data_IF_110820966514
#
_entry.id   IF_110820966514
#
_cell.length_a   1.000
_cell.length_b   1.000
_cell.length_c   1.000
_cell.angle_alpha   90.00
_cell.angle_beta   90.00
_cell.angle_gamma   90.00
#
_symmetry.space_group_name_H-M   'P 1'
#
loop_
_entity.id
_entity.type
_entity.pdbx_description
1 polymer ?
#
# COMPACT_ATOMS: atom_id res chain seq x y z
N UNK A 1 1.56 -39.13 44.52
CA UNK A 1 0.67 -39.88 43.16
C UNK A 1 1.57 -38.64 42.05
N UNK A 2 2.59 -39.36 41.72
CA UNK A 2 3.42 -39.04 40.28
C UNK A 2 3.63 -37.73 39.78
N UNK A 3 4.86 -37.32 40.14
CA UNK A 3 5.75 -36.81 38.76
C UNK A 3 5.59 -36.15 37.76
N UNK A 4 6.17 -35.22 37.41
CA UNK A 4 7.06 -35.06 36.01
C UNK A 4 6.47 -33.56 35.18
N UNK A 5 7.60 -32.95 35.07
CA UNK A 5 7.56 -31.99 34.27
C UNK A 5 8.58 -30.77 34.75
N UNK A 6 10.06 -31.11 34.94
CA UNK A 6 11.17 -30.98 33.69
C UNK A 6 11.46 -29.31 33.60
N UNK A 7 12.66 -29.23 34.42
CA UNK A 7 13.60 -28.34 34.44
C UNK A 7 13.81 -27.76 33.37
N UNK A 8 14.31 -26.53 32.57
CA UNK A 8 15.31 -25.74 32.55
C UNK A 8 15.37 -24.26 32.83
N UNK A 9 16.49 -24.08 33.70
CA UNK A 9 17.16 -22.71 34.19
C UNK A 9 17.02 -21.39 33.38
N UNK A 10 17.06 -20.43 34.31
CA UNK A 10 17.83 -19.54 34.34
C UNK A 10 18.92 -18.95 33.11
N UNK A 11 18.63 -17.97 32.61
CA UNK A 11 20.04 -17.21 31.96
C UNK A 11 19.48 -16.47 30.38
N UNK A 12 18.78 -15.68 30.83
CA UNK A 12 18.71 -14.24 29.62
C UNK A 12 19.62 -12.97 30.48
N UNK A 13 21.52 -13.30 30.25
CA UNK A 13 22.24 -12.39 30.22
C UNK A 13 21.91 -10.94 29.29
N UNK A 14 22.11 -10.17 29.15
CA UNK A 14 22.29 -9.17 28.00
C UNK A 14 24.08 -9.03 27.86
N UNK A 15 24.45 -9.60 26.18
CA UNK A 15 26.35 -9.83 26.11
C UNK A 15 26.78 -8.38 26.20
N UNK A 16 26.79 -7.72 26.98
CA UNK A 16 27.99 -6.58 26.74
C UNK A 16 29.22 -6.86 27.40
N UNK A 17 30.13 -7.06 26.61
CA UNK A 17 31.40 -7.68 27.23
C UNK A 17 32.18 -6.38 27.11
N UNK A 18 32.93 -5.53 27.93
CA UNK A 18 33.67 -4.52 27.84
C UNK A 18 35.08 -4.78 27.15
N UNK A 19 35.03 -4.97 26.14
CA UNK A 19 36.48 -4.76 25.42
C UNK A 19 37.07 -3.35 25.58
N UNK A 20 38.35 -3.63 26.73
CA UNK A 20 39.50 -3.34 26.66
C UNK A 20 39.97 -1.39 26.13
N UNK A 21 40.09 -0.77 27.14
CA UNK A 21 40.99 0.36 26.96
C UNK A 21 42.32 0.13 25.97
N UNK A 22 42.57 0.54 24.81
CA UNK A 22 43.40 0.93 24.03
C UNK A 22 43.24 2.26 23.05
N UNK A 23 44.54 2.91 23.58
CA UNK A 23 44.57 4.34 22.97
C UNK A 23 43.85 4.36 21.52
N UNK A 24 42.93 5.51 21.07
CA UNK A 24 42.81 5.62 19.67
C UNK A 24 43.28 6.97 19.39
N UNK A 25 44.30 7.47 18.61
CA UNK A 25 44.41 9.08 18.09
C UNK A 25 43.47 9.40 17.19
N UNK A 26 43.16 10.94 17.35
CA UNK A 26 41.81 11.29 16.77
C UNK A 26 42.52 11.70 15.09
N UNK A 27 43.16 11.42 14.93
CA UNK A 27 43.87 12.16 13.69
C UNK A 27 42.95 11.77 12.08
N UNK A 28 42.69 10.51 12.55
CA UNK A 28 43.02 9.72 10.94
C UNK A 28 41.53 8.84 10.64
N UNK A 29 40.11 9.69 11.28
CA UNK A 29 38.67 9.45 11.04
C UNK A 29 38.09 10.38 10.09
N UNK A 30 38.61 11.40 10.35
CA UNK A 30 37.81 11.94 9.95
C UNK A 30 38.05 12.92 7.91
N UNK A 31 38.81 12.45 7.78
CA UNK A 31 39.15 12.16 6.47
C UNK A 31 38.39 11.39 5.84
N UNK A 32 38.21 10.23 5.71
CA UNK A 32 37.45 9.40 5.13
C UNK A 32 35.73 9.41 5.29
N UNK A 33 35.25 10.21 6.31
CA UNK A 33 33.77 10.33 6.50
C UNK A 33 33.34 11.59 5.97
N UNK A 34 33.95 12.62 5.46
CA UNK A 34 34.11 13.68 4.87
C UNK A 34 34.35 13.19 3.40
N UNK A 35 35.32 12.42 3.44
CA UNK A 35 35.40 11.94 1.64
C UNK A 35 34.60 10.97 0.95
N UNK A 36 33.88 10.37 1.63
CA UNK A 36 32.48 9.48 1.32
C UNK A 36 31.28 10.60 1.13
N UNK A 37 31.49 11.88 1.79
CA UNK A 37 30.80 12.83 1.60
C UNK A 37 30.67 13.61 0.21
N UNK A 38 31.52 14.09 0.31
CA UNK A 38 32.08 14.49 -1.08
C UNK A 38 32.32 14.05 -2.26
N UNK A 39 32.63 12.54 -1.88
CA UNK A 39 32.34 11.74 -3.06
C UNK A 39 30.94 11.25 -3.19
N UNK A 40 29.99 11.47 -2.83
CA UNK A 40 28.19 11.25 -3.03
C UNK A 40 28.32 12.75 -3.74
N UNK A 41 28.69 13.74 -3.34
CA UNK A 41 28.10 14.92 -4.06
C UNK A 41 29.41 14.99 -5.26
N UNK A 42 30.12 14.99 -5.75
CA UNK A 42 31.25 15.38 -6.66
C UNK A 42 31.02 14.04 -7.98
N UNK A 43 30.54 12.75 -7.50
CA UNK A 43 30.43 11.65 -8.21
C UNK A 43 29.21 11.15 -8.90
N UNK A 44 27.88 12.45 -8.51
CA UNK A 44 26.74 12.60 -9.70
C UNK A 44 27.57 12.56 -10.96
N UNK A 45 27.22 11.95 -12.24
CA UNK A 45 27.47 11.68 -13.72
C UNK A 45 26.33 12.61 -14.39
N UNK A 46 26.92 13.43 -15.18
CA UNK A 46 26.29 14.31 -15.89
C UNK A 46 25.24 12.84 -16.59
N UNK A 47 23.94 13.41 -16.37
CA UNK A 47 22.72 12.64 -17.01
C UNK A 47 22.85 13.59 -18.53
N UNK A 48 23.15 12.72 -18.99
CA UNK A 48 23.02 13.07 -20.87
C UNK A 48 21.28 12.73 -20.62
N UNK A 49 21.02 14.18 -21.63
CA UNK A 49 19.25 14.05 -21.75
C UNK A 49 19.61 13.42 -23.24
N UNK A 50 19.35 11.81 -23.55
CA UNK A 50 19.33 11.10 -25.01
C UNK A 50 19.37 9.76 -24.43
N UNK A 51 17.86 9.38 -24.76
CA UNK A 51 17.54 8.02 -24.78
C UNK A 51 17.54 7.21 -23.23
N UNK A 52 16.20 8.30 -22.55
CA UNK A 52 15.43 7.84 -21.80
C UNK A 52 14.24 6.86 -22.57
N UNK A 53 14.36 6.04 -23.23
CA UNK A 53 13.43 5.27 -23.36
C UNK A 53 13.01 4.24 -22.71
N UNK A 54 11.69 4.17 -22.23
CA UNK A 54 10.93 3.38 -20.76
C UNK A 54 11.46 1.95 -20.77
N UNK A 55 12.62 1.10 -19.80
CA UNK A 55 12.38 -0.01 -19.68
C UNK A 55 10.65 -0.16 -19.08
N UNK A 56 9.84 -0.15 -20.06
CA UNK A 56 8.35 -1.42 -19.80
C UNK A 56 9.13 -2.42 -19.44
N UNK A 57 8.59 -2.92 -18.14
CA UNK A 57 8.82 -4.71 -17.80
C UNK A 57 8.20 -5.45 -18.37
N UNK A 58 9.04 -5.44 -19.24
CA UNK A 58 8.74 -6.97 -20.47
C UNK A 58 9.96 -7.68 -19.60
N UNK A 59 10.05 -9.05 -19.40
CA UNK A 59 11.02 -10.33 -18.95
C UNK A 59 11.81 -10.61 -17.68
N UNK A 60 10.60 -11.31 -17.47
CA UNK A 60 10.71 -12.50 -16.70
C UNK A 60 9.49 -13.28 -16.76
N UNK A 61 8.86 -13.97 -16.98
CA UNK A 61 8.02 -14.44 -17.29
C UNK A 61 7.88 -15.63 -18.45
N UNK A 62 8.93 -16.07 -18.73
CA UNK A 62 8.63 -17.23 -19.62
C UNK A 62 9.66 -18.56 -18.39
N UNK A 63 8.61 -19.24 -18.15
CA UNK A 63 7.47 -20.42 -18.92
C UNK A 63 6.58 -20.53 -17.45
N UNK A 64 5.40 -20.30 -17.97
CA UNK A 64 4.12 -21.29 -17.36
C UNK A 64 2.94 -20.78 -18.01
N UNK A 65 2.60 -21.23 -19.32
CA UNK A 65 1.72 -21.00 -20.39
C UNK A 65 0.37 -22.20 -19.82
N UNK A 66 0.20 -22.41 -18.79
CA UNK A 66 -0.87 -23.61 -18.42
C UNK A 66 -1.36 -23.30 -16.93
N UNK A 67 -2.62 -21.86 -17.66
CA UNK A 67 -3.83 -22.17 -16.21
C UNK A 67 -4.50 -20.71 -17.05
N UNK A 68 -5.16 -21.02 -17.53
CA UNK A 68 -6.77 -20.36 -17.30
C UNK A 68 -7.28 -20.14 -16.19
N UNK A 69 -6.77 -20.63 -15.09
CA UNK A 69 -7.44 -20.69 -14.07
C UNK A 69 -7.05 -19.62 -13.12
N UNK A 70 -5.83 -18.91 -13.49
CA UNK A 70 -5.37 -17.59 -12.75
C UNK A 70 -6.04 -16.13 -12.60
N UNK A 71 -6.83 -16.30 -13.46
CA UNK A 71 -7.71 -14.87 -13.23
C UNK A 71 -9.18 -14.74 -12.36
N UNK A 72 -8.95 -16.04 -11.94
CA UNK A 72 -10.21 -15.97 -10.73
C UNK A 72 -10.17 -16.28 -9.23
N UNK A 73 -10.56 -15.84 -8.41
CA UNK A 73 -10.64 -16.26 -6.94
C UNK A 73 -11.65 -18.21 -7.14
N UNK A 74 -10.38 -18.28 -5.75
CA UNK A 74 -11.11 -19.57 -5.63
C UNK A 74 -12.35 -19.67 -4.67
N UNK A 75 -13.63 -19.72 -4.96
CA UNK A 75 -14.92 -19.57 -3.64
C UNK A 75 -15.78 -20.07 -4.44
N UNK A 76 -16.51 -20.49 -3.55
CA UNK A 76 -18.03 -21.39 -3.90
C UNK A 76 -19.00 -20.21 -4.11
N UNK A 77 -19.69 -21.02 -5.06
CA UNK A 77 -20.72 -20.38 -5.47
C UNK A 77 -22.30 -20.62 -4.85
N UNK A 78 -22.13 -19.10 -3.93
CA UNK A 78 -23.60 -18.63 -3.08
C UNK A 78 -24.04 -17.43 -3.94
N UNK A 79 -25.18 -17.28 -3.52
CA UNK A 79 -25.53 -16.29 -3.69
C UNK A 79 -25.16 -14.97 -2.39
N UNK A 80 -24.96 -15.39 -0.98
CA UNK A 80 -24.23 -14.44 0.00
C UNK A 80 -23.05 -13.99 -0.71
N UNK A 81 -22.07 -15.11 -1.52
CA UNK A 81 -21.10 -14.65 -1.86
C UNK A 81 -20.81 -13.95 -3.07
N UNK A 82 -21.92 -13.78 -3.81
CA UNK A 82 -22.28 -13.04 -5.00
C UNK A 82 -22.44 -11.63 -4.58
N UNK A 83 -22.89 -11.73 -3.50
CA UNK A 83 -22.88 -9.86 -2.94
C UNK A 83 -21.73 -9.68 -2.67
N UNK A 84 -21.21 -10.39 -1.32
CA UNK A 84 -19.99 -9.87 -1.10
C UNK A 84 -18.87 -9.80 -2.53
N UNK A 85 -18.95 -10.55 -3.19
CA UNK A 85 -17.70 -9.90 -4.80
C UNK A 85 -18.30 -8.86 -5.37
N UNK A 86 -19.88 -8.80 -5.26
CA UNK A 86 -19.91 -7.02 -5.97
C UNK A 86 -19.89 -6.02 -4.95
N UNK A 87 -20.21 -6.08 -3.68
CA UNK A 87 -19.59 -5.47 -2.95
C UNK A 87 -18.25 -4.92 -3.02
N UNK A 88 -16.98 -6.06 -3.58
CA UNK A 88 -15.87 -5.65 -3.45
C UNK A 88 -15.21 -4.88 -4.71
N UNK A 89 -16.18 -5.29 -5.72
CA UNK A 89 -15.94 -4.70 -7.26
C UNK A 89 -16.31 -3.54 -7.25
N UNK A 90 -17.12 -2.60 -6.64
CA UNK A 90 -17.81 -1.46 -5.74
C UNK A 90 -16.98 -0.72 -5.00
N UNK A 91 -16.74 -1.52 -4.18
CA UNK A 91 -14.92 -1.06 -3.38
C UNK A 91 -13.72 -0.85 -4.07
N UNK A 92 -13.42 -1.94 -4.99
CA UNK A 92 -12.34 -1.94 -6.13
C UNK A 92 -12.52 -0.55 -6.64
N UNK A 93 -13.56 0.02 -7.71
CA UNK A 93 -13.85 0.91 -8.55
C UNK A 93 -14.00 2.36 -7.91
N UNK A 94 -14.58 2.33 -6.84
CA UNK A 94 -14.48 3.77 -5.78
C UNK A 94 -13.14 4.06 -5.40
N UNK A 95 -12.06 2.56 -4.80
CA UNK A 95 -10.69 3.08 -4.49
C UNK A 95 -9.73 3.34 -5.85
N UNK A 96 -9.65 2.80 -7.16
CA UNK A 96 -9.13 3.01 -7.56
C UNK A 96 -9.35 4.84 -8.08
N UNK A 97 -10.89 5.59 -8.20
CA UNK A 97 -11.46 6.46 -8.27
C UNK A 97 -10.75 7.84 -7.30
N UNK A 98 -10.52 7.74 -6.09
CA UNK A 98 -10.10 7.74 -5.16
C UNK A 98 -8.43 7.99 -5.30
N UNK A 99 -7.85 6.56 -5.28
CA UNK A 99 -6.28 6.76 -5.46
C UNK A 99 -5.85 7.41 -6.97
N UNK A 100 -6.68 7.98 -7.74
CA UNK A 100 -6.44 8.39 -8.70
C UNK A 100 -6.45 9.85 -8.76
N UNK A 101 -7.25 10.24 -8.07
CA UNK A 101 -7.11 11.80 -7.23
C UNK A 101 -6.03 12.35 -6.59
N UNK A 102 -5.74 11.30 -5.40
CA UNK A 102 -4.82 11.28 -4.79
C UNK A 102 -3.29 11.52 -5.82
N UNK A 103 -3.17 10.71 -6.47
CA UNK A 103 -2.06 10.82 -7.70
C UNK A 103 -2.08 11.99 -8.76
N UNK A 104 -3.00 12.70 -8.61
CA UNK A 104 -3.40 13.89 -9.59
C UNK A 104 -2.77 14.88 -9.03
N UNK A 105 -2.95 14.96 -7.91
CA UNK A 105 -2.65 15.71 -6.65
C UNK A 105 -0.97 16.07 -6.12
N UNK A 106 -0.59 14.78 -5.63
CA UNK A 106 0.57 14.49 -5.67
C UNK A 106 1.82 15.14 -6.99
N UNK A 107 1.07 14.48 -8.41
CA UNK A 107 2.16 15.32 -9.54
C UNK A 107 1.87 16.80 -9.73
N UNK A 108 0.92 17.45 -9.17
CA UNK A 108 0.48 18.94 -8.95
C UNK A 108 1.94 19.63 -8.30
N UNK A 109 1.72 19.17 -7.11
CA UNK A 109 2.10 19.56 -6.41
C UNK A 109 4.20 19.31 -6.65
N UNK A 110 4.18 18.34 -6.98
CA UNK A 110 5.19 17.79 -7.59
C UNK A 110 6.39 18.66 -8.92
N UNK A 111 5.26 18.97 -9.48
CA UNK A 111 5.65 20.06 -10.42
C UNK A 111 6.07 21.19 -9.68
N UNK A 112 5.68 21.94 -8.96
CA UNK A 112 5.64 22.87 -8.11
C UNK A 112 7.03 22.88 -7.57
N UNK A 113 7.05 21.83 -6.57
CA UNK A 113 8.25 21.60 -5.68
C UNK A 113 9.57 21.64 -6.84
N UNK A 114 9.76 20.95 -8.03
CA UNK A 114 10.42 20.55 -9.08
C UNK A 114 11.07 22.42 -9.54
N UNK A 115 10.13 23.26 -9.97
CA UNK A 115 10.02 24.30 -10.36
C UNK A 115 10.85 25.18 -9.41
N UNK A 116 10.73 24.92 -7.67
CA UNK A 116 11.09 25.63 -6.93
C UNK A 116 12.92 25.59 -6.20
N UNK A 117 13.26 23.83 -6.51
CA UNK A 117 14.01 23.37 -6.91
C UNK A 117 15.64 24.18 -7.85
N UNK A 118 14.84 24.32 -9.11
CA UNK A 118 15.22 24.93 -10.14
C UNK A 118 16.12 25.95 -9.61
N UNK A 119 14.93 27.18 -9.72
CA UNK A 119 15.34 28.46 -8.78
C UNK A 119 16.00 28.79 -7.61
N UNK A 120 16.06 27.69 -6.87
CA UNK A 120 16.52 27.48 -5.78
C UNK A 120 17.95 27.26 -5.69
N UNK A 121 18.28 26.48 -6.85
CA UNK A 121 19.88 25.74 -7.23
C UNK A 121 20.44 27.51 -8.43
N UNK A 122 19.28 27.84 -9.03
CA UNK A 122 20.21 29.04 -9.44
C UNK A 122 20.81 30.23 -8.56
N UNK A 123 19.78 30.64 -7.60
CA UNK A 123 20.03 31.67 -6.44
C UNK A 123 21.87 31.46 -5.66
N UNK A 124 21.63 29.94 -5.21
CA UNK A 124 22.67 28.92 -4.45
C UNK A 124 23.58 29.19 -4.93
N UNK A 125 23.96 28.71 -6.49
CA UNK A 125 24.96 29.15 -7.09
C UNK A 125 25.43 30.60 -7.24
N UNK A 126 24.39 31.75 -7.43
CA UNK A 126 25.13 32.91 -7.60
C UNK A 126 25.48 33.27 -5.73
N UNK A 127 25.21 33.27 -4.71
CA UNK A 127 25.26 33.21 -3.45
C UNK A 127 26.53 32.44 -2.80
N UNK A 128 26.72 31.18 -3.62
CA UNK A 128 28.00 30.61 -3.32
C UNK A 128 29.60 31.10 -3.97
N UNK A 129 28.61 31.63 -4.97
CA UNK A 129 29.82 32.30 -6.28
C UNK A 129 30.37 33.48 -5.52
N UNK A 130 29.68 34.26 -4.78
CA UNK A 130 29.46 35.79 -4.19
C UNK A 130 30.54 35.38 -2.67
N UNK A 131 29.99 34.32 -1.85
CA UNK A 131 30.58 33.57 -0.68
C UNK A 131 31.82 33.50 -0.88
N UNK A 132 32.99 32.58 -2.10
CA UNK A 132 33.47 32.02 -2.46
C UNK A 132 34.42 32.90 -3.12
N UNK A 133 34.11 34.20 -3.29
CA UNK A 133 35.03 35.76 -3.84
C UNK A 133 35.32 36.21 -2.34
N UNK A 134 34.43 36.51 -1.46
CA UNK A 134 34.24 37.26 -0.18
C UNK A 134 35.26 35.96 0.71
N UNK A 135 35.55 35.10 0.66
CA UNK A 135 36.26 33.82 0.80
C UNK A 135 37.87 34.35 0.44
N UNK A 136 38.41 34.97 -0.53
CA UNK A 136 39.39 35.14 -1.65
C UNK A 136 40.29 36.37 -1.37
N UNK A 137 38.84 37.42 -0.86
CA UNK A 137 39.38 38.43 -0.21
C UNK A 137 39.36 38.39 1.11
N UNK A 138 39.06 37.74 2.10
CA UNK A 138 39.58 37.53 3.50
C UNK A 138 41.19 36.96 3.60
N UNK A 139 41.06 35.80 2.46
CA UNK A 139 42.16 35.09 2.52
C UNK A 139 43.91 35.76 2.47
N UNK A 140 43.31 37.20 1.05
CA UNK A 140 43.88 37.56 0.80
C UNK A 140 44.85 39.20 1.96
N UNK A 141 43.85 39.93 2.31
CA UNK A 141 44.18 40.32 3.48
C UNK A 141 44.74 40.33 5.27
N UNK A 142 44.24 38.30 5.08
CA UNK A 142 44.44 37.71 6.11
C UNK A 142 45.39 37.07 6.44
N UNK A 143 45.87 37.14 5.45
CA UNK A 143 47.22 35.63 5.38
C UNK A 143 46.66 34.21 5.47
N UNK A 144 47.56 33.43 5.16
CA UNK A 144 46.93 32.00 5.66
C UNK A 144 46.69 31.41 6.98
N UNK A 145 47.32 31.91 7.72
CA UNK A 145 47.47 31.66 9.62
C UNK A 145 46.26 31.60 10.04
N UNK A 146 45.17 32.63 9.30
CA UNK A 146 43.40 32.84 9.70
C UNK A 146 42.72 31.10 10.12
N UNK A 147 43.24 30.29 9.02
CA UNK A 147 42.95 29.25 8.90
C UNK A 147 42.87 28.39 9.77
N UNK A 148 43.47 28.34 10.40
CA UNK A 148 44.41 26.99 11.43
C UNK A 148 43.63 27.89 13.07
N UNK A 149 43.36 29.33 13.03
CA UNK A 149 42.97 29.65 14.54
C UNK A 149 41.27 29.59 14.19
N UNK A 150 40.81 29.72 12.94
CA UNK A 150 39.53 29.31 12.80
C UNK A 150 39.37 27.66 13.39
N UNK A 151 39.91 26.95 12.54
CA UNK A 151 39.81 25.79 12.82
C UNK A 151 39.70 25.55 14.62
N UNK A 152 40.50 26.18 15.23
CA UNK A 152 40.41 25.37 16.47
C UNK A 152 39.93 26.01 17.59
N UNK A 153 39.24 27.00 17.05
CA UNK A 153 38.32 27.89 18.10
C UNK A 153 36.98 26.81 17.50
N UNK A 154 36.48 26.18 16.53
CA UNK A 154 35.27 25.53 16.17
C UNK A 154 35.04 24.32 17.26
N UNK A 155 34.36 24.41 18.28
CA UNK A 155 34.11 23.60 19.47
C UNK A 155 32.81 23.22 19.25
N UNK A 156 31.38 24.11 18.85
CA UNK A 156 30.42 24.14 18.75
C UNK A 156 29.62 24.38 17.53
N UNK A 157 28.66 23.57 16.96
CA UNK A 157 28.04 24.51 16.10
C UNK A 157 27.52 25.35 16.20
N UNK A 158 27.38 26.67 15.57
CA UNK A 158 26.88 27.82 15.77
C UNK A 158 25.07 27.64 15.00
N UNK A 159 25.15 27.30 14.13
CA UNK A 159 23.95 26.78 13.13
C UNK A 159 23.75 25.03 13.70
N UNK A 160 22.40 25.35 13.80
CA UNK A 160 21.52 23.83 14.26
C UNK A 160 20.46 23.76 12.76
N UNK A 161 20.39 22.84 12.56
CA UNK A 161 19.25 22.03 11.63
C UNK A 161 18.01 21.45 12.64
N UNK A 162 16.65 21.69 12.37
CA UNK A 162 15.65 21.11 13.09
C UNK A 162 14.99 20.49 11.78
N UNK A 163 14.15 19.29 12.32
CA UNK A 163 13.02 18.67 10.96
C UNK A 163 12.19 18.56 11.80
N UNK A 164 11.11 19.17 11.02
CA UNK A 164 9.87 19.55 10.78
C UNK A 164 9.13 18.72 10.13
N UNK A 165 7.84 18.16 9.70
CA UNK A 165 6.87 17.18 8.89
C UNK A 165 5.87 18.13 8.41
N UNK A 166 5.69 17.98 6.98
CA UNK A 166 4.88 18.73 6.53
C UNK A 166 4.01 17.81 6.16
N UNK A 167 2.56 17.94 5.74
CA UNK A 167 1.35 17.13 5.50
C UNK A 167 1.45 17.46 4.45
N UNK A 168 1.42 16.56 2.99
CA UNK A 168 0.61 17.06 1.58
C UNK A 168 -0.11 15.78 1.25
N UNK A 169 -1.08 15.89 1.29
CA UNK A 169 -2.42 15.23 0.30
C UNK A 169 -2.17 13.65 1.23
N UNK A 170 -1.91 13.56 2.53
CA UNK A 170 -1.58 12.36 3.51
C UNK A 170 -0.12 11.88 3.03
N UNK A 171 0.91 12.52 2.50
CA UNK A 171 2.13 11.81 2.69
C UNK A 171 2.76 13.36 3.71
N UNK A 172 3.58 12.28 4.90
CA UNK A 172 4.31 13.46 5.59
C UNK A 172 5.78 13.50 4.54
N UNK A 173 5.98 15.07 4.80
CA UNK A 173 7.45 15.07 4.04
C UNK A 173 8.47 15.61 5.07
N UNK A 174 9.58 15.71 5.12
CA UNK A 174 10.46 16.14 5.99
C UNK A 174 11.01 17.51 5.93
N UNK A 175 10.78 18.25 6.22
CA UNK A 175 10.81 19.97 6.36
C UNK A 175 12.42 20.40 6.79
N UNK A 176 13.21 20.57 6.69
CA UNK A 176 14.44 21.25 7.71
C UNK A 176 14.13 23.05 7.86
N UNK A 177 14.58 23.20 9.11
CA UNK A 177 14.62 24.85 9.64
C UNK A 177 15.87 24.87 10.19
N UNK A 178 16.18 25.81 9.50
CA UNK A 178 17.89 26.64 9.97
C UNK A 178 16.96 27.54 11.58
N UNK A 179 18.51 27.04 12.35
CA UNK A 179 17.61 27.75 14.04
C UNK A 179 19.44 28.06 14.31
N UNK A 180 19.67 29.31 14.23
CA UNK A 180 20.79 30.19 14.77
C UNK A 180 20.82 29.68 16.60
N UNK A 181 21.60 28.97 17.34
CA UNK A 181 21.69 29.24 18.29
C UNK A 181 22.23 30.23 18.66
N UNK A 182 21.57 31.17 19.10
CA UNK A 182 22.17 33.06 19.85
C UNK A 182 23.58 32.61 20.44
N UNK A 183 23.94 31.69 20.87
CA UNK A 183 25.00 31.73 22.03
C UNK A 183 26.78 32.36 21.16
N UNK A 184 26.73 33.18 22.39
CA UNK A 184 27.65 33.95 22.26
C UNK A 184 28.92 33.44 21.00
N UNK A 185 29.09 34.39 20.12
CA UNK A 185 30.10 33.85 18.94
C UNK A 185 31.91 34.32 19.12
N UNK A 186 31.36 33.04 20.07
CA UNK A 186 33.25 33.06 20.94
C UNK A 186 34.42 33.02 19.73
N UNK A 187 34.11 33.15 17.79
CA UNK A 187 34.84 33.54 16.87
C UNK A 187 34.94 35.32 16.47
N UNK A 188 34.52 36.30 17.44
CA UNK A 188 34.29 37.19 17.00
C UNK A 188 35.56 38.20 17.42
N UNK A 189 36.54 37.38 18.26
CA UNK A 189 38.20 38.02 18.27
C UNK A 189 38.97 37.13 17.14
N UNK A 190 38.37 36.85 16.18
CA UNK A 190 38.90 36.04 14.86
C UNK A 190 39.12 37.28 13.91
N UNK A 191 40.41 37.54 13.52
CA UNK A 191 41.30 38.44 12.07
C UNK A 191 41.63 40.11 13.35
N UNK A 192 41.19 40.45 14.54
CA UNK A 192 41.78 40.75 15.65
C UNK A 192 43.05 41.77 15.02
N UNK A 193 43.73 41.00 14.23
CA UNK A 193 45.53 41.44 14.09
C UNK A 193 45.80 41.99 12.69
N UNK A 194 44.80 41.48 11.94
CA UNK A 194 44.58 42.41 10.16
C UNK A 194 43.87 41.46 9.69
N UNK A 195 42.71 42.43 9.06
CA UNK A 195 41.46 41.98 7.58
C UNK A 195 39.99 41.58 8.52
N UNK A 196 40.09 41.41 9.80
CA UNK A 196 38.74 41.70 10.37
C UNK A 196 37.57 41.78 10.00
N UNK A 197 37.37 42.78 9.18
CA UNK A 197 36.28 43.40 8.80
C UNK A 197 35.84 42.64 7.62
N UNK A 198 37.17 41.87 6.72
CA UNK A 198 37.00 41.26 5.60
C UNK A 198 36.19 39.42 5.99
N UNK A 199 36.94 39.36 6.81
CA UNK A 199 36.90 37.77 7.71
C UNK A 199 35.46 38.06 7.96
N UNK A 200 34.80 38.95 8.77
CA UNK A 200 33.50 38.82 9.24
C UNK A 200 32.23 39.11 8.07
N UNK A 201 32.69 39.92 7.01
CA UNK A 201 32.04 40.00 5.47
C UNK A 201 31.83 38.68 4.74
N UNK A 202 32.87 38.19 4.81
CA UNK A 202 32.80 36.23 4.41
C UNK A 202 31.82 35.15 5.28
N UNK A 203 31.93 35.22 6.72
CA UNK A 203 31.09 34.82 7.39
C UNK A 203 29.90 35.47 7.53
N UNK A 204 29.45 36.37 7.56
CA UNK A 204 27.89 36.42 6.87
C UNK A 204 27.57 36.11 5.64
N UNK A 205 28.26 36.23 4.54
CA UNK A 205 28.08 35.69 3.01
C UNK A 205 27.58 33.92 2.90
N UNK A 206 28.76 33.61 3.82
CA UNK A 206 28.65 31.90 4.14
C UNK A 206 27.47 31.59 5.15
N UNK A 207 27.18 32.26 5.97
CA UNK A 207 25.66 32.20 6.20
C UNK A 207 24.47 32.43 5.93
N UNK A 208 24.48 33.11 4.83
CA UNK A 208 23.62 33.30 3.49
C UNK A 208 23.66 32.52 3.19
N UNK A 209 24.31 31.84 2.49
CA UNK A 209 24.94 30.72 1.65
C UNK A 209 24.26 29.01 2.27
N UNK A 210 24.36 28.99 3.52
CA UNK A 210 23.94 27.79 5.08
C UNK A 210 22.37 27.93 4.56
N UNK A 211 22.16 29.06 4.52
CA UNK A 211 20.28 29.32 5.00
C UNK A 211 19.66 28.61 3.63
N UNK A 212 20.27 28.98 2.44
CA UNK A 212 19.79 28.27 0.95
C UNK A 212 20.03 27.17 0.92
N UNK A 213 21.24 26.80 1.31
CA UNK A 213 21.43 25.32 1.15
C UNK A 213 20.59 24.36 2.07
N UNK A 214 19.83 24.83 3.06
CA UNK A 214 19.18 23.98 3.83
C UNK A 214 17.89 24.12 3.48
N UNK A 215 17.33 24.74 3.03
CA UNK A 215 16.27 25.32 1.91
C UNK A 215 16.33 24.28 0.95
N UNK A 216 17.18 23.89 0.23
CA UNK A 216 17.37 23.41 -1.66
C UNK A 216 17.57 21.80 -0.52
N UNK A 217 18.03 21.77 0.24
CA UNK A 217 18.40 20.09 0.84
C UNK A 217 16.95 19.56 1.29
N UNK A 218 16.44 20.65 2.17
CA UNK A 218 14.95 20.34 2.45
C UNK A 218 13.71 20.16 1.49
N UNK A 219 13.99 20.63 0.52
CA UNK A 219 13.22 20.38 -0.91
C UNK A 219 13.48 19.63 -2.00
N UNK A 220 14.95 19.01 -2.03
CA UNK A 220 15.09 18.02 -2.54
C UNK A 220 15.17 16.79 -1.73
N UNK A 221 14.91 16.75 -0.50
CA UNK A 221 14.40 15.34 0.24
C UNK A 221 13.31 15.33 0.46
N UNK A 222 12.04 16.80 0.13
CA UNK A 222 10.96 16.68 0.27
C UNK A 222 10.73 16.08 -1.20
N UNK A 223 11.57 16.00 -2.04
CA UNK A 223 11.19 15.79 -3.65
C UNK A 223 11.91 14.06 -3.72
N UNK A 224 12.85 13.18 -3.41
CA UNK A 224 12.17 12.06 -3.49
C UNK A 224 11.33 11.41 -2.40
N UNK A 225 11.20 11.62 -1.61
CA UNK A 225 10.01 11.33 -0.79
C UNK A 225 8.48 11.40 -1.37
N UNK A 226 8.66 12.45 -2.22
CA UNK A 226 7.45 12.47 -2.87
C UNK A 226 7.07 11.75 -4.44
N UNK A 227 8.35 11.64 -4.90
CA UNK A 227 8.40 10.78 -6.00
C UNK A 227 8.17 9.18 -5.61
N UNK A 228 8.61 8.46 -4.71
CA UNK A 228 8.43 6.77 -3.94
C UNK A 228 6.83 7.14 -4.01
N UNK A 229 6.40 8.02 -3.42
CA UNK A 229 5.05 7.98 -2.68
C UNK A 229 4.41 8.28 -4.45
N UNK A 230 4.59 9.20 -5.25
CA UNK A 230 3.74 8.83 -6.48
C UNK A 230 3.82 7.52 -7.28
N UNK A 231 5.32 6.96 -7.14
CA UNK A 231 5.47 5.61 -8.11
C UNK A 231 4.48 4.17 -7.46
N UNK A 232 4.45 4.88 -6.03
CA UNK A 232 3.89 3.59 -4.91
C UNK A 232 2.18 3.61 -5.41
N UNK A 233 2.20 5.02 -5.19
CA UNK A 233 0.50 5.02 -6.04
C UNK A 233 0.36 4.46 -7.31
N UNK A 234 0.68 4.86 -8.13
CA UNK A 234 0.28 4.83 -9.58
C UNK A 234 0.33 3.17 -9.81
N UNK A 235 1.59 2.21 -9.25
CA UNK A 235 1.58 0.99 -8.94
C UNK A 235 0.49 0.66 -8.88
N UNK A 236 -0.20 1.26 -7.37
CA UNK A 236 -1.54 0.42 -6.49
C UNK A 236 -3.07 0.88 -7.52
N UNK A 237 -2.85 1.84 -8.44
CA UNK A 237 -3.99 2.41 -9.23
C UNK A 237 -3.62 1.24 -10.67
N UNK A 238 -2.74 1.04 -11.54
CA UNK A 238 -2.29 0.28 -12.47
C UNK A 238 -2.73 -1.37 -11.70
N UNK A 239 -2.00 -1.89 -10.16
CA UNK A 239 -2.72 -3.54 -10.11
C UNK A 239 -4.33 -3.53 -9.99
N UNK A 240 -5.04 -2.00 -9.15
CA UNK A 240 -6.62 -2.03 -9.24
C UNK A 240 -7.16 -2.59 -10.85
N UNK A 241 -7.17 -1.65 -11.46
CA UNK A 241 -7.49 -1.47 -13.13
C UNK A 241 -6.75 -2.99 -13.95
N UNK A 242 -6.10 -3.46 -13.59
CA UNK A 242 -5.46 -4.53 -14.52
C UNK A 242 -5.66 -6.01 -14.02
N UNK A 243 -5.09 -5.97 -12.66
CA UNK A 243 -5.46 -7.24 -12.13
C UNK A 243 -6.57 -7.20 -10.82
N UNK A 244 -6.85 -6.78 -10.33
CA UNK A 244 -7.81 -6.79 -9.42
C UNK A 244 -9.67 -6.73 -9.80
N UNK A 245 -9.63 -5.90 -10.26
CA UNK A 245 -10.82 -5.40 -10.95
C UNK A 245 -11.36 -6.94 -12.22
N UNK A 246 -10.77 -7.12 -13.18
CA UNK A 246 -10.66 -8.19 -13.92
C UNK A 246 -11.26 -9.23 -13.25
N UNK A 247 -10.17 -9.58 -12.48
CA UNK A 247 -10.09 -10.49 -11.65
C UNK A 247 -11.71 -11.20 -10.97
N UNK A 248 -12.18 -9.57 -10.46
CA UNK A 248 -13.80 -9.71 -9.54
C UNK A 248 -14.78 -9.96 -10.14
N UNK A 249 -14.32 -9.29 -12.07
CA UNK A 249 -15.48 -9.50 -12.65
C UNK A 249 -15.75 -11.00 -13.09
N UNK A 250 -14.79 -11.71 -13.48
CA UNK A 250 -14.77 -12.74 -14.01
C UNK A 250 -15.42 -13.98 -12.58
N UNK A 251 -14.67 -13.53 -11.09
CA UNK A 251 -15.34 -14.19 -10.39
C UNK A 251 -16.85 -14.10 -10.63
N UNK A 252 -17.40 -12.88 -10.95
CA UNK A 252 -18.95 -12.98 -10.75
C UNK A 252 -19.64 -13.15 -11.75
N UNK A 253 -18.90 -13.39 -13.14
CA UNK A 253 -19.42 -14.05 -13.94
C UNK A 253 -19.41 -15.77 -13.85
N UNK A 254 -18.45 -15.83 -12.95
CA UNK A 254 -18.69 -17.77 -12.67
C UNK A 254 -19.99 -17.52 -11.67
N UNK A 255 -19.95 -17.35 -10.62
CA UNK A 255 -20.19 -17.71 -9.40
C UNK A 255 -22.34 -17.36 -10.01
N UNK A 256 -22.73 -15.74 -10.99
CA UNK A 256 -23.88 -15.92 -12.09
C UNK A 256 -23.98 -17.32 -12.57
N UNK A 257 -23.04 -17.61 -13.34
CA UNK A 257 -23.80 -18.81 -14.27
C UNK A 257 -23.86 -20.42 -13.51
N UNK A 258 -23.05 -20.26 -12.63
CA UNK A 258 -23.04 -21.72 -11.51
C UNK A 258 -24.77 -21.40 -10.85
N UNK A 259 -25.03 -20.34 -10.36
CA UNK A 259 -26.35 -20.07 -9.31
C UNK A 259 -27.29 -20.13 -10.31
N UNK A 260 -27.22 -19.85 -11.86
CA UNK A 260 -28.09 -19.72 -12.91
C UNK A 260 -28.30 -21.19 -13.61
N UNK A 261 -27.34 -22.16 -13.58
CA UNK A 261 -27.39 -23.86 -13.73
C UNK A 261 -28.27 -24.60 -12.49
N UNK A 262 -27.71 -23.95 -11.13
CA UNK A 262 -28.82 -24.68 -10.26
C UNK A 262 -30.30 -24.08 -10.25
N UNK A 263 -30.26 -23.05 -10.61
CA UNK A 263 -31.85 -22.62 -10.84
C UNK A 263 -32.53 -23.39 -11.68
N UNK A 264 -31.39 -23.50 -13.10
CA UNK A 264 -32.14 -24.34 -14.26
C UNK A 264 -32.49 -25.61 -13.64
N UNK A 265 -31.70 -26.38 -13.12
CA UNK A 265 -32.10 -28.22 -12.62
C UNK A 265 -33.51 -27.91 -11.39
N UNK A 266 -33.27 -26.79 -10.65
CA UNK A 266 -34.41 -26.93 -9.94
C UNK A 266 -35.44 -26.46 -10.18
N UNK A 267 -35.48 -25.65 -11.33
CA UNK A 267 -36.82 -25.58 -12.38
C UNK A 267 -37.09 -27.00 -13.13
N UNK A 268 -36.45 -27.53 -13.34
CA UNK A 268 -36.33 -28.91 -14.35
C UNK A 268 -37.05 -30.28 -13.32
N UNK A 269 -36.39 -30.02 -12.06
CA UNK A 269 -37.08 -31.01 -10.84
C UNK A 269 -38.38 -30.58 -10.87
N UNK A 270 -38.51 -29.25 -10.15
CA UNK A 270 -39.97 -28.94 -9.98
C UNK A 270 -41.54 -29.01 -11.34
N UNK A 271 -40.41 -28.53 -12.24
CA UNK A 271 -41.44 -29.37 -13.41
C UNK A 271 -41.81 -30.45 -13.67
N UNK A 272 -40.75 -31.12 -13.42
CA UNK A 272 -41.25 -32.88 -13.64
C UNK A 272 -42.41 -33.61 -12.87
N UNK A 273 -42.10 -32.48 -11.69
CA UNK A 273 -42.81 -33.20 -10.35
C UNK A 273 -44.09 -32.60 -10.20
N UNK A 274 -44.43 -31.35 -10.61
CA UNK A 274 -46.09 -30.91 -11.21
C UNK A 274 -46.29 -31.38 -12.43
N UNK A 275 -45.60 -32.05 -12.97
CA UNK A 275 -46.00 -32.89 -14.42
C UNK A 275 -46.50 -34.22 -14.13
N UNK A 276 -45.87 -34.72 -12.76
CA UNK A 276 -46.61 -36.04 -12.24
C UNK A 276 -47.97 -35.66 -11.58
N UNK A 277 -47.93 -35.03 -10.62
CA UNK A 277 -48.87 -34.55 -9.87
C UNK A 277 -50.19 -34.08 -10.20
N UNK A 278 -49.81 -33.57 -12.01
CA UNK A 278 -51.09 -33.48 -12.87
C UNK A 278 -51.72 -34.32 -13.42
N UNK A 279 -50.59 -35.46 -13.83
CA UNK A 279 -51.39 -36.74 -14.38
C UNK A 279 -51.73 -37.71 -13.84
N UNK A 280 -51.72 -37.37 -12.25
CA UNK A 280 -51.98 -38.49 -11.27
C UNK A 280 -53.71 -37.41 -10.73
N UNK A 281 -53.56 -35.81 -10.72
CA UNK A 281 -54.57 -35.61 -10.81
C UNK A 281 -56.23 -36.00 -12.00
N UNK A 282 -55.19 -35.85 -13.28
CA UNK A 282 -55.95 -36.21 -14.23
C UNK A 282 -56.52 -37.66 -14.07
N UNK A 283 -55.74 -38.76 -13.70
CA UNK A 283 -56.28 -40.09 -13.82
C UNK A 283 -57.28 -40.13 -12.80
N UNK A 284 -57.33 -39.71 -11.22
CA UNK A 284 -57.83 -39.76 -10.03
C UNK A 284 -59.58 -38.36 -10.91
N UNK A 285 -59.50 -38.25 -11.70
CA UNK A 285 -60.76 -37.18 -12.09
C UNK A 285 -61.52 -38.23 -13.13
N UNK A 286 -60.76 -39.15 -13.88
CA UNK A 286 -61.16 -40.04 -15.02
C UNK A 286 -62.08 -40.64 -14.09
N UNK A 287 -61.01 -41.35 -12.88
CA UNK A 287 -62.18 -43.06 -12.10
C UNK A 287 -63.04 -42.12 -11.10
N UNK A 288 -62.98 -40.67 -10.91
CA UNK A 288 -64.32 -40.39 -10.07
C UNK A 288 -65.35 -39.87 -11.07
N UNK A 289 -65.19 -39.73 -12.65
CA UNK A 289 -66.47 -39.82 -13.39
C UNK A 289 -66.97 -41.18 -14.03
N UNK A 290 -65.86 -42.57 -14.01
CA UNK A 290 -66.25 -43.67 -13.95
C UNK A 290 -67.13 -44.06 -12.67
N UNK A 291 -66.40 -43.81 -11.58
CA UNK A 291 -67.60 -44.39 -10.49
C UNK A 291 -68.93 -43.47 -10.71
N UNK A 292 -68.99 -41.94 -10.76
CA UNK A 292 -70.13 -41.51 -10.80
C UNK A 292 -70.89 -42.23 -11.99
N UNK A 293 -71.20 -42.60 -12.98
CA UNK A 293 -71.59 -43.18 -13.68
C UNK A 293 -72.11 -44.36 -13.78
N UNK A 294 -71.36 -45.34 -13.20
CA UNK A 294 -71.85 -46.27 -12.65
C UNK A 294 -72.92 -46.30 -11.46
N UNK A 295 -72.81 -45.76 -10.55
CA UNK A 295 -73.93 -44.90 -9.55
C UNK A 295 -75.24 -44.19 -9.90
N UNK A 296 -75.08 -43.81 -11.60
CA UNK A 296 -76.67 -43.35 -12.39
C UNK A 296 -77.11 -44.56 -12.74
N UNK A 297 -76.55 -46.04 -12.91
CA UNK A 297 -77.35 -47.16 -13.85
C UNK A 297 -78.52 -47.65 -12.32
N UNK A 298 -79.72 -47.45 -12.88
CA UNK A 298 -80.52 -47.92 -11.92
C UNK A 298 -80.18 -49.43 -11.74
N UNK A 299 -80.19 -49.99 -10.60
CA UNK A 299 -80.16 -51.59 -10.49
C UNK A 299 -82.37 -51.65 -10.07
N UNK A 300 -82.31 -52.94 -10.45
CA UNK A 300 -83.93 -52.77 -10.89
C UNK A 300 -83.93 -54.21 -10.89
N UNK A 301 -84.48 -54.77 -9.80
CA UNK A 301 -84.90 -56.31 -9.24
C UNK A 301 -83.44 -57.13 -9.10
N UNK A 302 -83.44 -57.94 -7.67
CA UNK A 302 -84.21 -58.40 -6.63
C UNK A 302 -83.50 -59.90 -5.95
N UNK A 303 -83.32 -60.03 -4.58
CA UNK A 303 -83.24 -61.11 -3.99
C UNK A 303 -82.04 -62.08 -3.83
N UNK A 304 -81.73 -62.33 -2.64
CA UNK A 304 -81.09 -63.41 -2.18
C UNK A 304 -79.60 -64.39 -2.49
N UNK A 305 -78.53 -64.54 -1.62
CA UNK A 305 -78.35 -65.87 -1.03
C UNK A 305 -77.02 -65.48 -0.03
N UNK A 306 -77.09 -66.16 1.20
CA UNK A 306 -75.91 -66.03 1.77
C UNK A 306 -74.79 -67.07 1.34
N UNK A 307 -73.41 -66.07 1.59
CA UNK A 307 -72.36 -66.83 2.06
C UNK A 307 -71.30 -65.61 2.64
N UNK A 308 -70.76 -66.21 3.72
CA UNK A 308 -69.93 -65.87 3.91
C UNK A 308 -68.45 -64.77 3.52
N UNK A 309 -67.64 -64.21 4.07
CA UNK A 309 -66.66 -64.29 5.10
C UNK A 309 -66.04 -63.15 5.74
N UNK A 310 -65.97 -62.72 6.90
CA UNK A 310 -64.95 -62.08 7.66
C UNK A 310 -63.56 -61.85 7.00
N UNK A 311 -63.31 -61.04 6.86
CA UNK A 311 -62.02 -60.39 6.88
C UNK A 311 -61.67 -58.71 6.88
N UNK A 312 -61.20 -58.20 7.76
CA UNK A 312 -60.02 -57.20 8.72
C UNK A 312 -61.36 -56.26 9.24
N UNK A 313 -61.72 -56.77 10.51
CA UNK A 313 -61.29 -55.58 12.03
C UNK A 313 -60.12 -55.24 11.71
N UNK A 314 -59.73 -54.17 11.25
CA UNK A 314 -59.06 -53.09 12.76
C UNK A 314 -58.83 -51.98 12.21
N UNK A 315 -59.14 -50.71 12.91
CA UNK A 315 -59.02 -49.32 12.75
C UNK A 315 -57.19 -49.44 12.98
N UNK A 316 -56.63 -48.19 13.12
CA UNK A 316 -55.63 -47.20 13.76
C UNK A 316 -54.25 -47.95 13.19
N UNK A 317 -53.74 -47.02 12.67
CA UNK A 317 -52.10 -47.00 12.73
C UNK A 317 -51.74 -45.31 12.12
N UNK A 318 -51.73 -44.59 12.90
CA UNK A 318 -50.93 -43.22 12.18
C UNK A 318 -49.83 -42.75 11.49
N UNK A 319 -49.40 -42.90 10.20
CA UNK A 319 -48.75 -41.77 9.98
C UNK A 319 -48.21 -41.01 10.69
N UNK A 320 -47.46 -40.84 11.60
CA UNK A 320 -46.84 -39.46 12.02
C UNK A 320 -45.08 -39.89 11.42
N UNK A 321 -44.92 -39.04 10.62
CA UNK A 321 -43.28 -38.61 9.91
C UNK A 321 -43.18 -38.33 8.64
N UNK A 322 -43.93 -37.15 8.31
CA UNK A 322 -43.26 -36.44 7.18
C UNK A 322 -43.03 -34.74 7.91
N UNK A 323 -41.52 -35.30 8.17
CA UNK A 323 -40.72 -34.25 8.93
C UNK A 323 -40.65 -33.54 7.55
N UNK A 324 -40.49 -31.54 7.85
CA UNK A 324 -40.25 -31.14 6.82
C UNK A 324 -38.63 -30.09 7.51
#
# INVERSE_FOLDING_TARGET
MFHEKTNLANNCKPIFNPINKKHFDPAHTLTHTLSLFLWFIVSLPSLDLRSAQLPCVTDRVREEEMSGQTQRLTVVPTVTMLGVMKARLVGATRGHALLKKKSDALTVQFRQILKKIVSTKESMGDVMKTSSFALTEAKYVAGDNIKHIVLENVREASLRVRSRQENIAGVKLPKFDYTNDGGVTKNDLTGLARGGQQVQQCRAAYIKAIEVLVELASLQTSFLTLDEAIKTTNRRVNALENVVKPRLENTITYIKGELDELEREDFFRLKKIQGYKKREIEKQMLLNKENNVVDKVPLKKGVSYNSSQNLLSASSEKDEDIIF
#
